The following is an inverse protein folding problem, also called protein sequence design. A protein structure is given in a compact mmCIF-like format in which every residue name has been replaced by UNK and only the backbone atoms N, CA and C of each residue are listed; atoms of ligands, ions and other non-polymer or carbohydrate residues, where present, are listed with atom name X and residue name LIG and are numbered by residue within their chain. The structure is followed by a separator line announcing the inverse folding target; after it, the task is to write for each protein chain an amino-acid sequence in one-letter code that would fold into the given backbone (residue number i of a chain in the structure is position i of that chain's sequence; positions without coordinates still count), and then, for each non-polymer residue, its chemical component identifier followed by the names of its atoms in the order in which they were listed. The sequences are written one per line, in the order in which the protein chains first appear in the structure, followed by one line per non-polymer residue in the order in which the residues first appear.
data_IF_246742414319
#
_entry.id   IF_246742414319
#
_cell.length_a   1.000
_cell.length_b   1.000
_cell.length_c   1.000
_cell.angle_alpha   90.00
_cell.angle_beta   90.00
_cell.angle_gamma   90.00
#
_symmetry.space_group_name_H-M   'P 1'
#
loop_
_entity.id
_entity.type
_entity.pdbx_description
1 polymer ?
#
# COMPACT_ATOMS: atom_id res chain seq x y z
N UNK A 1 14.11 35.07 12.51
CA UNK A 1 14.66 34.19 12.73
C UNK A 1 14.03 32.99 11.64
N UNK A 2 14.44 33.14 10.76
CA UNK A 2 13.91 32.14 9.60
C UNK A 2 14.22 30.42 9.26
N UNK A 3 12.88 30.33 9.48
CA UNK A 3 13.50 28.63 9.52
C UNK A 3 13.50 28.25 7.87
N UNK A 4 14.68 28.09 7.33
CA UNK A 4 15.28 27.54 5.87
C UNK A 4 15.68 26.02 6.61
N UNK A 5 14.52 25.40 5.89
CA UNK A 5 15.18 23.69 5.91
C UNK A 5 13.75 23.20 5.35
N UNK A 6 13.48 23.17 4.04
CA UNK A 6 12.52 22.69 3.42
C UNK A 6 13.07 21.84 1.88
N UNK A 7 14.48 21.48 2.27
CA UNK A 7 14.94 21.22 0.36
C UNK A 7 14.85 19.76 0.50
N UNK A 8 14.52 18.99 1.22
CA UNK A 8 14.18 17.35 0.99
C UNK A 8 12.96 16.66 1.11
N UNK A 9 11.98 17.75 0.86
CA UNK A 9 10.21 16.86 1.43
C UNK A 9 9.42 17.75 -0.42
N UNK A 10 9.22 16.96 -1.27
CA UNK A 10 8.31 17.48 -1.94
C UNK A 10 6.98 18.06 -1.60
N UNK A 11 6.59 19.63 -1.96
CA UNK A 11 5.97 19.83 -0.66
C UNK A 11 4.58 19.96 -1.71
N UNK A 12 4.53 19.92 -2.65
CA UNK A 12 2.75 20.10 -4.09
C UNK A 12 2.35 18.85 -3.42
N UNK A 13 2.50 17.90 -2.71
CA UNK A 13 1.93 16.83 -3.05
C UNK A 13 1.62 16.10 -1.53
N UNK A 14 2.14 16.17 -0.23
CA UNK A 14 1.86 16.05 1.12
C UNK A 14 0.35 15.96 1.47
N UNK A 15 -0.50 16.80 1.14
CA UNK A 15 -1.61 16.55 1.91
C UNK A 15 -2.59 15.72 1.59
N UNK A 16 -2.76 15.43 -0.02
CA UNK A 16 -3.63 14.45 -0.86
C UNK A 16 -3.46 13.72 -0.21
N UNK A 17 -1.49 12.69 -0.30
CA UNK A 17 -1.16 11.31 0.11
C UNK A 17 -1.36 11.41 1.27
N UNK A 18 -1.52 12.37 2.56
CA UNK A 18 -1.64 12.04 3.86
C UNK A 18 -3.04 11.59 4.19
N UNK A 19 -4.25 12.70 3.10
CA UNK A 19 -5.62 11.86 3.14
C UNK A 19 -5.54 10.29 2.91
N UNK A 20 -5.21 9.82 1.58
CA UNK A 20 -4.87 8.81 0.96
C UNK A 20 -4.91 7.76 2.44
N UNK A 21 -3.41 7.87 2.85
CA UNK A 21 -3.51 6.99 3.83
C UNK A 21 -4.36 6.98 4.75
N UNK A 22 -4.65 7.52 5.76
CA UNK A 22 -5.82 7.73 6.34
C UNK A 22 -6.98 6.90 6.16
N UNK A 23 -7.83 6.99 4.79
CA UNK A 23 -8.49 6.48 4.28
C UNK A 23 -8.16 4.86 3.76
N UNK A 24 -7.00 4.91 3.62
CA UNK A 24 -6.44 3.24 3.23
C UNK A 24 -6.35 2.43 5.27
N UNK A 25 -5.92 2.93 6.04
CA UNK A 25 -6.14 3.03 7.44
C UNK A 25 -7.19 2.53 7.70
N UNK A 26 -8.33 3.53 7.69
CA UNK A 26 -9.65 3.29 8.12
C UNK A 26 -10.50 2.03 7.28
N UNK A 27 -10.56 2.23 5.51
CA UNK A 27 -11.04 0.73 5.45
C UNK A 27 -10.00 -0.65 5.88
N UNK A 28 -8.96 -0.40 5.58
CA UNK A 28 -8.10 -1.44 6.58
C UNK A 28 -9.13 -1.77 8.14
N UNK A 29 -9.11 -1.03 9.17
CA UNK A 29 -9.51 -1.56 10.15
C UNK A 29 -11.19 -1.78 9.79
N UNK A 30 -12.27 -1.60 8.95
CA UNK A 30 -13.80 -1.96 8.32
C UNK A 30 -13.15 -3.98 7.93
N UNK A 31 -12.60 -3.57 7.06
CA UNK A 31 -11.99 -5.34 6.85
C UNK A 31 -11.59 -6.11 7.87
N UNK A 32 -10.71 -5.75 8.73
CA UNK A 32 -10.14 -6.31 9.65
C UNK A 32 -11.07 -6.80 10.35
N UNK A 33 -12.43 -5.87 11.09
CA UNK A 33 -13.96 -6.51 11.50
C UNK A 33 -14.20 -7.67 10.75
N UNK A 34 -14.81 -7.41 9.38
CA UNK A 34 -15.61 -7.82 8.59
C UNK A 34 -14.69 -9.70 8.55
N UNK A 35 -13.47 -9.54 8.04
CA UNK A 35 -12.78 -10.66 7.87
C UNK A 35 -13.21 -11.48 9.23
N UNK A 36 -12.03 -10.84 10.50
CA UNK A 36 -12.85 -11.34 11.71
C UNK A 36 -13.92 -12.22 12.34
N UNK A 37 -15.10 -11.28 11.57
CA UNK A 37 -16.17 -12.31 11.95
C UNK A 37 -16.24 -13.54 10.50
N UNK A 38 -16.09 -13.13 9.56
CA UNK A 38 -15.55 -14.51 8.65
C UNK A 38 -15.15 -15.42 9.64
N UNK A 39 -13.44 -15.20 9.77
CA UNK A 39 -13.23 -16.43 10.48
C UNK A 39 -13.59 -16.70 12.16
N UNK A 40 -14.13 -16.10 12.79
CA UNK A 40 -14.67 -16.65 13.95
C UNK A 40 -16.15 -17.87 13.22
N UNK A 41 -16.84 -17.29 12.21
CA UNK A 41 -18.08 -18.02 11.81
C UNK A 41 -17.63 -19.77 11.19
N UNK A 42 -16.80 -19.27 9.98
CA UNK A 42 -16.21 -20.23 9.01
C UNK A 42 -15.06 -20.21 8.57
N UNK A 43 -13.67 -20.76 9.16
CA UNK A 43 -12.41 -20.04 8.57
C UNK A 43 -12.52 -20.99 7.10
N UNK A 44 -12.28 -19.72 6.14
CA UNK A 44 -11.85 -20.24 4.47
C UNK A 44 -10.59 -19.61 4.38
N UNK A 45 -9.20 -20.10 3.66
CA UNK A 45 -8.24 -19.82 3.20
C UNK A 45 -8.37 -18.23 2.72
N UNK A 46 -9.83 -17.78 1.89
CA UNK A 46 -9.84 -16.39 1.79
C UNK A 46 -10.11 -15.46 2.73
N UNK A 47 -10.38 -15.83 4.06
CA UNK A 47 -11.28 -14.64 5.05
C UNK A 47 -9.93 -14.60 5.86
N UNK A 48 -9.38 -15.89 5.86
CA UNK A 48 -7.30 -15.88 6.70
C UNK A 48 -6.72 -14.68 5.75
N UNK A 49 -6.49 -15.09 4.94
CA UNK A 49 -5.61 -14.24 3.86
C UNK A 49 -6.32 -12.10 3.88
N UNK A 50 -7.23 -12.48 3.87
CA UNK A 50 -7.75 -10.65 3.70
C UNK A 50 -7.83 -10.46 4.91
N UNK A 51 -8.16 -11.41 6.41
CA UNK A 51 -7.51 -10.98 7.56
C UNK A 51 -6.09 -10.35 7.89
N UNK A 52 -5.29 -11.29 7.22
CA UNK A 52 -3.83 -11.02 7.54
C UNK A 52 -3.70 -9.62 6.48
N UNK A 53 -3.77 -9.61 5.37
CA UNK A 53 -3.87 -8.30 4.69
C UNK A 53 -4.21 -7.20 5.26
N UNK A 54 -5.09 -6.81 6.19
CA UNK A 54 -5.88 -5.97 6.16
C UNK A 54 -4.85 -5.71 8.13
N UNK A 55 -4.45 -6.63 8.78
CA UNK A 55 -3.21 -6.40 9.19
C UNK A 55 -2.09 -5.74 9.47
N UNK A 56 -1.82 -6.53 8.14
CA UNK A 56 -0.28 -5.83 7.34
C UNK A 56 -0.53 -4.50 6.92
N UNK A 57 -1.69 -4.24 6.37
CA UNK A 57 -2.00 -2.89 5.90
C UNK A 57 -1.86 -1.81 6.57
N UNK A 58 -2.72 -2.07 7.90
CA UNK A 58 -2.53 -1.39 9.02
C UNK A 58 -1.24 -0.79 9.62
N UNK A 59 -0.66 -1.37 9.32
CA UNK A 59 0.86 -1.84 10.17
C UNK A 59 1.69 -0.60 8.93
N UNK A 60 1.76 -0.99 7.92
CA UNK A 60 2.20 -0.31 6.82
C UNK A 60 2.01 1.14 6.56
N UNK A 61 0.40 1.40 6.91
CA UNK A 61 -0.01 2.65 7.30
C UNK A 61 0.42 3.60 8.29
N UNK A 62 0.07 2.82 9.36
CA UNK A 62 0.62 3.28 10.79
C UNK A 62 2.29 3.92 10.42
N UNK A 63 3.84 3.04 9.72
CA UNK A 63 5.06 3.35 9.69
C UNK A 63 4.63 4.49 8.85
N UNK A 64 3.95 4.47 7.61
CA UNK A 64 3.77 5.87 7.01
C UNK A 64 3.11 6.83 7.05
N UNK A 65 2.48 6.92 8.33
CA UNK A 65 1.96 8.36 9.02
C UNK A 65 3.04 8.59 9.80
N UNK A 66 3.66 7.60 10.57
CA UNK A 66 4.54 7.92 11.93
C UNK A 66 5.59 8.83 11.07
N UNK A 67 6.01 7.86 10.33
CA UNK A 67 7.16 8.54 8.87
C UNK A 67 6.99 9.81 8.99
N UNK A 68 6.06 10.30 8.28
CA UNK A 68 5.83 11.24 7.81
C UNK A 68 5.54 12.77 8.35
N UNK A 69 4.96 12.06 9.31
CA UNK A 69 4.23 13.36 10.24
C UNK A 69 5.13 13.62 11.48
N UNK A 70 5.70 12.56 12.79
CA UNK A 70 5.96 12.55 13.77
C UNK A 70 7.39 12.25 13.82
N UNK A 71 8.00 11.09 13.26
CA UNK A 71 9.42 11.31 13.39
C UNK A 71 10.15 10.82 11.66
N UNK A 72 10.53 12.38 11.17
CA UNK A 72 10.73 12.39 9.49
C UNK A 72 12.43 11.75 9.51
N UNK A 73 13.09 11.71 10.90
CA UNK A 73 14.01 10.65 10.71
C UNK A 73 14.20 9.29 10.24
N UNK A 74 13.01 8.95 10.65
CA UNK A 74 12.96 7.76 10.12
C UNK A 74 12.10 7.83 8.67
N UNK A 75 11.85 8.39 7.88
CA UNK A 75 11.65 8.77 6.51
C UNK A 75 12.50 8.93 5.77
N UNK A 76 12.20 7.00 4.91
CA UNK A 76 12.71 5.88 3.93
C UNK A 76 12.13 6.09 2.64
N UNK A 77 12.04 6.55 1.58
CA UNK A 77 11.37 6.24 0.33
C UNK A 77 11.49 5.01 -0.29
N UNK A 78 12.85 4.58 -0.12
CA UNK A 78 12.93 3.00 -0.92
C UNK A 78 11.88 2.21 -0.38
N UNK A 79 11.95 2.24 1.50
CA UNK A 79 11.21 1.17 2.22
C UNK A 79 9.51 1.87 1.89
N UNK A 80 8.95 2.86 1.96
CA UNK A 80 7.72 3.30 2.05
C UNK A 80 7.37 2.69 0.43
N UNK A 81 8.03 2.68 -0.78
CA UNK A 81 7.97 1.95 -2.15
C UNK A 81 7.60 0.90 -1.61
N UNK A 82 8.43 0.17 -1.10
CA UNK A 82 8.62 -1.44 -1.16
C UNK A 82 7.47 -1.78 -0.80
N UNK A 83 7.11 -1.02 0.56
CA UNK A 83 5.59 -1.40 1.01
C UNK A 83 4.22 -1.38 0.75
N UNK A 84 3.92 -0.56 -0.36
CA UNK A 84 3.48 -0.07 -0.84
C UNK A 84 3.13 -0.74 -2.01
N UNK A 85 4.19 -1.46 -2.99
CA UNK A 85 4.44 -2.68 -3.90
C UNK A 85 3.95 -3.92 -3.17
N UNK A 86 4.23 -4.53 -1.96
CA UNK A 86 4.16 -5.52 -0.89
C UNK A 86 2.85 -5.57 -0.75
N UNK A 87 1.79 -4.33 -0.28
CA UNK A 87 0.59 -4.17 -0.23
C UNK A 87 -0.32 -4.44 -1.34
N UNK A 88 0.04 -3.86 -2.49
CA UNK A 88 -0.59 -4.10 -3.28
C UNK A 88 -0.73 -5.60 -4.20
N UNK A 89 0.74 -6.62 -4.20
CA UNK A 89 0.44 -7.95 -4.92
C UNK A 89 -0.36 -8.75 -3.04
N UNK A 90 -0.47 -8.33 -2.45
CA UNK A 90 -0.90 -8.94 -1.39
C UNK A 90 -2.55 -8.59 -1.48
N UNK A 91 -2.81 -7.43 -1.97
CA UNK A 91 -4.05 -7.40 -1.70
C UNK A 91 -4.42 -7.94 -3.41
N UNK A 92 -3.70 -7.93 -4.67
CA UNK A 92 -4.23 -8.47 -5.84
C UNK A 92 -4.44 -9.89 -5.40
N UNK A 93 -3.85 -10.78 -4.58
CA UNK A 93 -4.30 -12.37 -4.05
C UNK A 93 -5.63 -12.21 -3.11
N UNK A 94 -5.51 -11.48 -2.09
CA UNK A 94 -6.38 -11.45 -1.08
C UNK A 94 -8.13 -11.36 -1.51
N UNK A 95 -8.38 -10.34 -1.87
CA UNK A 95 -9.57 -9.94 -2.38
C UNK A 95 -10.22 -10.78 -3.42
N UNK A 96 -10.10 -11.11 -4.84
CA UNK A 96 -9.94 -11.94 -5.86
C UNK A 96 -10.21 -13.16 -4.92
N UNK A 97 -9.28 -13.91 -4.42
CA UNK A 97 -9.64 -15.33 -3.72
C UNK A 97 -10.90 -15.41 -3.09
N UNK A 98 -10.93 -14.53 -2.20
CA UNK A 98 -12.15 -14.28 -1.10
C UNK A 98 -13.79 -14.21 -2.35
N UNK A 99 -13.44 -13.47 -3.24
CA UNK A 99 -14.78 -13.28 -4.06
C UNK A 99 -14.85 -14.69 -4.71
N UNK A 100 -13.60 -15.20 -5.22
CA UNK A 100 -13.95 -16.77 -6.01
C UNK A 100 -14.73 -17.73 -5.30
N UNK A 101 -14.27 -17.52 -3.88
CA UNK A 101 -14.64 -18.42 -3.13
C UNK A 101 -16.26 -18.03 -2.58
N UNK A 102 -16.54 -17.44 -2.40
CA UNK A 102 -18.22 -16.34 -2.27
C UNK A 102 -18.78 -16.64 -3.30
N UNK A 103 -18.22 -16.36 -4.58
CA UNK A 103 -19.28 -16.97 -6.02
C UNK A 103 -19.36 -18.28 -6.04
N UNK A 104 -18.36 -19.18 -5.21
CA UNK A 104 -18.74 -20.44 -5.77
C UNK A 104 -19.60 -21.23 -4.94
N UNK A 105 -19.98 -20.31 -3.83
CA UNK A 105 -20.58 -20.90 -2.82
C UNK A 105 -22.26 -20.57 -2.83
N UNK A 106 -22.05 -19.38 -3.79
CA UNK A 106 -23.89 -19.35 -4.04
C UNK A 106 -24.28 -20.38 -4.94
N UNK A 107 -23.11 -20.22 -5.91
CA UNK A 107 -23.66 -20.88 -7.36
C UNK A 107 -24.20 -22.41 -6.64
N UNK A 108 -23.44 -23.54 -5.41
CA UNK A 108 -23.88 -24.63 -5.21
C UNK A 108 -25.05 -24.56 -4.00
N UNK A 109 -25.50 -23.45 -3.54
CA UNK A 109 -26.94 -22.74 -2.57
C UNK A 109 -27.77 -22.68 -3.68
N UNK A 110 -27.31 -21.59 -4.55
CA UNK A 110 -28.86 -22.21 -5.88
C UNK A 110 -29.19 -23.12 -6.18
N UNK A 111 -28.46 -23.99 -6.07
CA UNK A 111 -29.05 -25.57 -6.83
C UNK A 111 -29.84 -26.57 -6.03
N UNK A 112 -29.73 -25.91 -4.86
CA UNK A 112 -30.34 -26.50 -3.44
C UNK A 112 -31.59 -26.36 -2.88
N UNK A 113 -31.84 -24.90 -3.33
CA UNK A 113 -32.81 -24.28 -2.62
C UNK A 113 -34.28 -24.87 -2.64
N UNK A 114 -34.46 -24.75 -3.67
CA UNK A 114 -35.77 -25.47 -3.88
C UNK A 114 -36.55 -26.57 -3.03
N UNK A 115 -35.59 -27.47 -2.05
CA UNK A 115 -36.10 -28.61 -1.24
C UNK A 115 -35.57 -27.98 0.15
N UNK A 116 -34.79 -27.64 0.85
CA UNK A 116 -33.67 -28.14 2.29
C UNK A 116 -33.34 -26.47 2.52
N UNK A 117 -34.18 -25.38 2.53
CA UNK A 117 -33.78 -23.92 3.46
C UNK A 117 -33.59 -23.73 5.09
N UNK A 118 -33.54 -24.89 5.63
CA UNK A 118 -33.55 -24.61 6.86
C UNK A 118 -32.60 -25.26 7.55
N UNK A 119 -31.28 -26.12 7.18
CA UNK A 119 -30.57 -27.57 8.25
C UNK A 119 -29.41 -26.73 7.64
N UNK A 120 -28.46 -25.73 7.98
CA UNK A 120 -27.38 -25.76 8.30
C UNK A 120 -26.70 -24.88 9.60
N UNK A 121 -27.46 -25.06 11.07
CA UNK A 121 -27.46 -25.15 12.33
C UNK A 121 -26.13 -25.94 12.99
N UNK A 122 -25.15 -25.16 13.73
CA UNK A 122 -24.02 -25.58 14.20
C UNK A 122 -22.58 -26.40 13.78
N UNK A 123 -22.05 -24.83 14.80
CA UNK A 123 -20.70 -25.95 14.33
C UNK A 123 -20.15 -26.49 15.92
N UNK A 124 -19.83 -28.24 15.57
CA UNK A 124 -19.38 -29.10 16.53
C UNK A 124 -17.78 -28.40 16.41
N UNK A 125 -17.66 -27.67 17.50
CA UNK A 125 -16.40 -27.67 17.81
C UNK A 125 -15.75 -29.19 18.26
N UNK A 126 -14.77 -29.58 17.60
CA UNK A 126 -14.14 -30.44 18.31
C UNK A 126 -13.82 -30.28 20.52
N UNK A 127 -14.98 -31.40 21.05
CA UNK A 127 -14.45 -31.36 22.25
C UNK A 127 -14.26 -29.94 23.36
N UNK A 128 -15.04 -29.26 23.39
CA UNK A 128 -15.59 -27.99 24.40
C UNK A 128 -16.91 -27.83 24.91
N UNK A 129 -17.36 -27.99 25.48
CA UNK A 129 -18.91 -27.63 26.39
C UNK A 129 -20.31 -27.02 25.37
N UNK A 130 -21.01 -27.48 25.61
CA UNK A 130 -22.71 -27.13 24.72
C UNK A 130 -23.18 -26.08 25.42
N UNK A 131 -21.88 -24.89 25.04
CA UNK A 131 -22.65 -23.51 25.23
C UNK A 131 -23.63 -22.86 23.90
N UNK A 132 -24.51 -22.37 24.33
CA UNK A 132 -25.47 -21.43 22.49
C UNK A 132 -24.22 -20.40 22.35
N UNK A 133 -23.75 -20.85 21.30
CA UNK A 133 -23.20 -19.55 20.61
C UNK A 133 -24.53 -18.76 20.05
N UNK A 134 -23.70 -17.45 19.48
CA UNK A 134 -24.75 -16.71 18.74
C UNK A 134 -24.79 -17.29 17.41
N UNK A 135 -25.83 -16.84 16.78
CA UNK A 135 -26.89 -17.45 15.88
C UNK A 135 -26.38 -16.22 14.45
N UNK A 136 -25.66 -16.58 13.27
CA UNK A 136 -26.11 -16.25 12.21
C UNK A 136 -26.48 -16.90 10.87
N UNK A 137 -27.47 -15.86 10.06
CA UNK A 137 -28.13 -16.74 8.99
C UNK A 137 -26.81 -16.76 8.07
N UNK A 138 -27.44 -17.32 6.85
CA UNK A 138 -25.92 -17.69 5.90
C UNK A 138 -25.96 -16.44 4.97
N UNK A 139 -27.14 -15.87 4.61
CA UNK A 139 -27.11 -14.29 3.83
C UNK A 139 -26.19 -13.37 4.56
N UNK A 140 -26.75 -13.33 5.91
CA UNK A 140 -25.79 -12.27 6.63
C UNK A 140 -24.26 -12.70 6.88
N UNK A 141 -24.12 -13.91 6.75
CA UNK A 141 -22.49 -14.44 6.35
C UNK A 141 -22.03 -14.11 5.11
N UNK A 142 -22.64 -14.66 4.36
CA UNK A 142 -22.53 -14.23 2.67
C UNK A 142 -22.33 -12.74 2.49
N UNK A 143 -23.02 -11.71 2.76
CA UNK A 143 -23.37 -10.51 3.25
C UNK A 143 -21.94 -9.29 3.20
N UNK A 144 -21.35 -10.33 4.56
CA UNK A 144 -20.48 -9.58 5.14
C UNK A 144 -19.11 -10.08 3.76
N UNK A 145 -18.84 -11.07 3.56
CA UNK A 145 -18.14 -11.61 2.91
C UNK A 145 -18.08 -11.10 1.33
N UNK A 146 -18.89 -10.53 0.94
CA UNK A 146 -18.71 -9.85 -0.11
C UNK A 146 -18.47 -8.03 0.06
N UNK A 147 -19.23 -7.77 1.46
CA UNK A 147 -18.84 -6.40 1.48
C UNK A 147 -17.36 -6.48 1.64
N UNK A 148 -16.47 -7.14 2.38
CA UNK A 148 -15.25 -7.46 2.44
C UNK A 148 -14.33 -7.47 1.58
N UNK A 149 -14.64 -8.39 0.55
CA UNK A 149 -14.05 -8.78 -0.53
C UNK A 149 -14.46 -7.45 -1.81
N UNK A 150 -15.14 -6.99 -1.70
CA UNK A 150 -15.37 -5.27 -2.44
C UNK A 150 -14.36 -3.92 -1.56
N UNK A 151 -14.49 -3.86 -0.03
CA UNK A 151 -13.87 -3.47 0.41
C UNK A 151 -12.03 -3.90 0.43
N UNK A 152 -11.95 -4.76 -0.19
CA UNK A 152 -10.64 -4.84 -0.23
C UNK A 152 -9.95 -4.91 -1.58
N UNK A 153 -11.00 -4.71 -2.92
CA UNK A 153 -10.87 -4.42 -3.94
C UNK A 153 -10.71 -2.53 -3.69
N UNK A 154 -11.19 -1.94 -3.30
CA UNK A 154 -11.04 -0.59 -2.77
C UNK A 154 -10.05 -0.02 -2.15
N UNK A 155 -8.78 -1.30 -1.11
CA UNK A 155 -7.71 -1.12 -0.65
C UNK A 155 -7.01 -1.49 -1.37
N UNK A 156 -6.78 -2.06 -2.40
CA UNK A 156 -6.22 -2.27 -3.35
C UNK A 156 -5.88 -0.84 -4.48
N UNK A 157 -7.02 -1.14 -5.14
CA UNK A 157 -7.16 0.48 -5.76
C UNK A 157 -6.49 1.75 -4.93
N UNK A 158 -6.90 2.04 -3.99
CA UNK A 158 -6.08 2.85 -3.33
C UNK A 158 -4.46 2.79 -2.88
N UNK A 159 -3.95 1.58 -2.93
CA UNK A 159 -2.97 1.32 -2.61
C UNK A 159 -1.92 1.64 -4.45
N UNK A 160 -2.55 0.85 -4.91
CA UNK A 160 -2.06 1.07 -6.60
C UNK A 160 -1.92 3.03 -6.61
N UNK A 161 -3.17 3.50 -6.40
CA UNK A 161 -3.12 5.32 -6.20
C UNK A 161 -1.96 5.52 -5.66
N UNK A 162 -1.55 5.48 -4.37
CA UNK A 162 -0.39 5.75 -3.64
C UNK A 162 0.60 5.53 -4.31
N UNK A 163 1.05 4.11 -4.94
CA UNK A 163 2.04 3.76 -5.59
C UNK A 163 2.72 4.37 -6.41
N UNK A 164 2.00 4.72 -7.60
CA UNK A 164 1.51 5.35 -8.82
C UNK A 164 2.30 6.77 -8.32
N UNK A 165 1.48 7.69 -7.37
CA UNK A 165 1.75 8.82 -7.22
C UNK A 165 3.23 8.81 -6.28
N UNK A 166 3.73 8.19 -5.42
CA UNK A 166 5.10 7.68 -4.87
C UNK A 166 5.88 7.63 -6.05
N UNK A 167 5.95 6.93 -6.90
CA UNK A 167 6.73 6.33 -7.86
C UNK A 167 7.25 7.40 -9.14
N UNK A 168 5.92 8.50 -8.87
CA UNK A 168 6.07 9.93 -10.42
C UNK A 168 6.79 10.39 -8.95
N UNK A 169 6.71 10.86 -7.99
CA UNK A 169 7.37 11.60 -7.30
C UNK A 169 8.84 11.40 -6.90
N UNK A 170 8.85 10.00 -6.53
CA UNK A 170 10.34 9.52 -6.33
C UNK A 170 11.29 9.77 -7.94
N UNK A 171 10.31 9.42 -9.05
CA UNK A 171 11.28 10.08 -10.30
C UNK A 171 11.76 10.88 -10.79
N UNK A 172 10.50 11.78 -10.49
CA UNK A 172 10.86 13.18 -10.22
C UNK A 172 11.92 14.28 -10.11
N UNK A 173 11.89 13.58 -8.15
CA UNK A 173 12.51 13.44 -7.30
C UNK A 173 14.24 13.33 -7.91
N UNK A 174 14.56 12.19 -8.21
CA UNK A 174 15.66 11.56 -8.74
C UNK A 174 16.27 12.66 -9.59
N UNK A 175 15.26 13.01 -10.74
CA UNK A 175 15.93 13.35 -11.92
C UNK A 175 16.02 15.26 -11.59
N UNK A 176 15.35 15.35 -9.99
CA UNK A 176 16.57 16.59 -9.68
C UNK A 176 17.55 16.51 -9.11
N UNK A 177 18.33 15.19 -9.12
CA UNK A 177 19.33 15.32 -8.17
C UNK A 177 19.24 14.92 -6.85
N UNK A 178 18.42 14.76 -6.19
CA UNK A 178 18.09 14.67 -4.77
C UNK A 178 17.99 13.11 -4.20
N UNK A 179 19.08 12.68 -3.78
CA UNK A 179 19.42 11.49 -3.02
C UNK A 179 19.17 12.14 -1.61
N UNK A 180 18.24 10.97 -0.87
CA UNK A 180 18.05 10.93 0.57
C UNK A 180 18.42 9.34 0.74
N UNK A 181 19.55 9.19 1.86
CA UNK A 181 20.28 8.39 2.52
C UNK A 181 19.79 8.92 4.10
N UNK A 182 18.75 7.69 4.78
CA UNK A 182 18.77 8.07 6.21
C UNK A 182 19.96 8.03 6.51
N UNK A 183 20.31 8.93 7.04
CA UNK A 183 21.31 9.31 8.19
C UNK A 183 22.80 10.12 7.06
N UNK A 184 22.15 10.45 6.23
CA UNK A 184 22.93 11.09 5.65
C UNK A 184 23.15 12.47 5.18
N UNK A 185 23.87 12.87 5.75
CA UNK A 185 24.11 14.73 6.07
C UNK A 185 24.13 15.32 4.63
N UNK A 186 22.85 16.20 4.77
CA UNK A 186 22.22 17.22 3.94
C UNK A 186 23.24 17.80 2.53
N UNK A 187 23.74 16.96 1.13
CA UNK A 187 24.68 18.10 0.96
C UNK A 187 24.60 19.41 1.17
N UNK A 188 25.83 19.66 1.53
CA UNK A 188 25.95 21.50 1.71
C UNK A 188 25.82 22.50 0.41
N UNK A 189 25.11 22.79 0.29
CA UNK A 189 24.52 23.95 -1.22
C UNK A 189 25.89 23.82 -1.94
N UNK A 190 27.31 24.17 -0.71
CA UNK A 190 28.60 24.44 -1.73
C UNK A 190 29.41 22.93 -2.70
N UNK A 191 28.58 21.88 -2.29
CA UNK A 191 28.66 20.64 -2.66
C UNK A 191 27.69 20.57 -4.75
N UNK A 192 26.61 20.62 -3.97
CA UNK A 192 25.44 21.19 -5.49
C UNK A 192 25.92 22.65 -6.09
N UNK A 193 26.49 23.44 -6.02
CA UNK A 193 27.49 24.29 -6.39
C UNK A 193 28.56 23.96 -7.48
N UNK A 194 29.12 23.37 -6.38
CA UNK A 194 30.77 22.77 -7.28
C UNK A 194 29.89 21.83 -8.45
N UNK A 195 29.05 20.72 -8.35
CA UNK A 195 28.59 19.83 -9.35
C UNK A 195 27.95 20.17 -10.59
N UNK A 196 27.31 21.57 -9.90
CA UNK A 196 26.74 22.65 -11.34
C UNK A 196 27.53 23.09 -12.20
N UNK A 197 28.77 23.60 -11.26
CA UNK A 197 29.80 24.38 -12.33
C UNK A 197 31.12 23.22 -13.04
N UNK A 198 30.97 22.07 -12.19
CA UNK A 198 31.85 20.91 -12.92
C UNK A 198 30.89 20.45 -14.44
N UNK A 199 29.58 20.26 -14.43
CA UNK A 199 28.76 19.82 -15.58
C UNK A 199 28.61 20.98 -16.37
N UNK A 200 28.88 22.53 -16.30
CA UNK A 200 28.67 23.82 -16.74
C UNK A 200 30.13 23.46 -17.56
N UNK A 201 31.59 23.48 -16.99
CA UNK A 201 32.69 23.56 -17.71
C UNK A 201 32.88 21.97 -18.43
N UNK A 202 32.44 20.98 -18.36
CA UNK A 202 32.67 19.81 -19.14
C UNK A 202 31.90 20.09 -20.46
N UNK A 203 30.61 20.86 -20.28
CA UNK A 203 29.71 21.16 -21.66
C UNK A 203 30.00 22.42 -21.94
N UNK A 204 31.52 23.16 -21.84
CA UNK A 204 31.80 24.14 -22.38
C UNK A 204 33.02 23.59 -23.16
N UNK A 205 33.77 22.87 -22.53
CA UNK A 205 34.60 22.39 -22.85
C UNK A 205 34.66 21.60 -24.40
N UNK A 206 33.47 20.68 -24.10
CA UNK A 206 32.84 20.10 -25.38
C UNK A 206 32.29 20.88 -26.49
N UNK A 207 31.96 22.46 -26.60
CA UNK A 207 31.19 23.02 -27.40
C UNK A 207 32.24 24.08 -28.09
N UNK A 208 34.20 24.11 -27.79
CA UNK A 208 34.97 24.55 -28.33
C UNK A 208 35.11 23.79 -29.59
N UNK A 209 35.31 24.59 -30.97
CA UNK A 209 35.88 23.74 -31.97
C UNK A 209 36.80 23.46 -32.34
N UNK A 210 36.87 22.02 -32.65
CA UNK A 210 38.23 21.41 -32.66
C UNK A 210 38.98 22.45 -33.50
N UNK A 211 40.34 23.15 -33.34
CA UNK A 211 41.16 23.55 -33.94
C UNK A 211 42.21 22.23 -34.85
N UNK A 212 41.95 21.61 -35.88
CA UNK A 212 42.65 21.28 -36.90
C UNK A 212 43.74 21.75 -37.55
N UNK A 213 45.07 21.56 -36.50
CA UNK A 213 46.08 22.25 -36.83
C UNK A 213 46.78 20.93 -38.36
N UNK A 214 46.68 21.33 -39.51
CA UNK A 214 46.83 20.73 -40.67
C UNK A 214 48.17 20.32 -40.24
N UNK A 215 48.73 18.71 -40.85
CA UNK A 215 49.89 18.18 -41.26
C UNK A 215 50.71 19.32 -42.15
N UNK A 216 51.77 19.45 -41.43
CA UNK A 216 53.07 20.39 -42.29
C UNK A 216 54.05 19.32 -42.95
N UNK A 217 53.97 18.75 -44.61
CA UNK A 217 54.67 17.74 -45.30
C UNK A 217 56.01 17.93 -44.95
#
# INVERSE_FOLDING_TARGET
MHLRNETHIPQGAKKPLFGLRIAQLVIAIVILGLSSYGVYWLVYDGDALTLSAAVISIIICGYVIIASSLAPVMYNYWAILALDILAVVLWLSAFPTLAAQIATSVVYTSSYDTYYGAYYNYKIKRGLGIERRAETTWDTYKGTMIASSAFGALEFALFVATLIILSVQLHRHRKAGGHCVPGGAAPRRDDVESKRKRNAVATAESAQPEVRHAPVS
#
